data_IF_569624230352
#
_entry.id   IF_569624230352
#
_cell.length_a   1.000
_cell.length_b   1.000
_cell.length_c   1.000
_cell.angle_alpha   90.00
_cell.angle_beta   90.00
_cell.angle_gamma   90.00
#
_symmetry.space_group_name_H-M   'P 1'
#
loop_
_entity.id
_entity.type
_entity.pdbx_description
1 polymer ?
#
# COMPACT_ATOMS: atom_id res chain seq x y z
N UNK A 1 -1.50 9.63 -23.52
CA UNK A 1 0.13 9.53 -23.24
C UNK A 1 0.41 10.54 -22.42
N UNK A 2 0.84 10.44 -20.97
CA UNK A 2 1.37 11.09 -20.15
C UNK A 2 2.42 10.89 -20.12
N UNK A 3 3.10 12.10 -20.78
CA UNK A 3 4.99 12.29 -20.83
C UNK A 3 5.40 11.76 -19.19
N UNK A 4 5.64 11.02 -19.18
CA UNK A 4 6.22 10.72 -18.00
C UNK A 4 7.57 11.39 -17.99
N UNK A 5 7.48 12.40 -16.87
CA UNK A 5 8.24 13.59 -16.46
C UNK A 5 9.63 13.12 -15.52
N UNK A 6 10.85 13.47 -16.85
CA UNK A 6 11.76 13.25 -15.86
C UNK A 6 12.46 13.37 -14.66
N UNK A 7 12.98 12.47 -14.07
CA UNK A 7 13.17 12.68 -12.88
C UNK A 7 14.41 14.27 -12.91
N UNK A 8 14.20 15.21 -11.95
CA UNK A 8 15.65 15.97 -11.88
C UNK A 8 16.26 15.48 -11.20
N UNK A 9 16.40 14.88 -10.67
CA UNK A 9 17.85 13.77 -9.80
C UNK A 9 18.88 13.33 -10.73
N UNK A 10 19.52 13.54 -10.93
CA UNK A 10 21.20 13.37 -11.33
C UNK A 10 21.26 11.60 -10.93
N UNK A 11 21.31 11.43 -9.79
CA UNK A 11 21.41 10.29 -9.14
C UNK A 11 20.46 9.04 -8.83
N UNK A 12 19.56 9.45 -9.24
CA UNK A 12 18.01 8.49 -9.57
C UNK A 12 18.45 7.17 -10.33
N UNK A 13 18.34 6.02 -9.24
CA UNK A 13 18.48 4.29 -9.71
C UNK A 13 17.84 4.29 -10.86
N UNK A 14 17.80 4.01 -11.78
CA UNK A 14 17.03 3.18 -12.68
C UNK A 14 17.18 1.90 -12.91
N UNK A 15 15.99 0.88 -12.64
CA UNK A 15 16.24 -0.19 -12.30
C UNK A 15 15.03 -0.80 -13.37
N UNK A 16 15.67 -2.16 -14.65
CA UNK A 16 14.93 -2.36 -15.15
C UNK A 16 13.52 -3.45 -14.64
N UNK A 17 12.69 -2.96 -15.96
CA UNK A 17 11.05 -3.97 -15.05
C UNK A 17 11.33 -4.98 -15.58
N UNK A 18 11.43 -6.21 -14.78
CA UNK A 18 10.94 -7.67 -15.25
C UNK A 18 9.48 -7.76 -15.88
N UNK A 19 9.51 -7.87 -17.24
CA UNK A 19 8.27 -7.99 -18.02
C UNK A 19 7.40 -9.56 -17.62
N UNK A 20 8.39 -10.31 -17.30
CA UNK A 20 7.34 -11.84 -16.52
C UNK A 20 6.51 -11.68 -15.47
N UNK A 21 7.32 -10.72 -14.80
CA UNK A 21 6.75 -10.36 -13.16
C UNK A 21 5.96 -9.27 -13.02
N UNK A 22 5.83 -8.84 -13.74
CA UNK A 22 5.14 -7.40 -13.77
C UNK A 22 3.61 -7.54 -14.26
N UNK A 23 3.17 -7.34 -13.45
CA UNK A 23 1.50 -7.31 -13.39
C UNK A 23 0.49 -8.93 -13.85
N UNK A 24 1.42 -9.64 -13.29
CA UNK A 24 0.92 -11.54 -13.60
C UNK A 24 -0.17 -11.48 -12.32
N UNK A 25 -0.64 -10.61 -11.70
CA UNK A 25 -1.31 -10.80 -10.52
C UNK A 25 -2.70 -9.42 -10.35
N UNK A 26 -2.04 -8.69 -11.37
CA UNK A 26 -2.72 -7.73 -11.25
C UNK A 26 -4.10 -7.92 -13.10
N UNK A 27 -5.07 -7.50 -12.77
CA UNK A 27 -5.99 -7.40 -14.14
C UNK A 27 -6.05 -6.02 -15.10
N UNK A 28 -5.42 -5.34 -14.81
CA UNK A 28 -5.23 -4.20 -15.30
C UNK A 28 -4.31 -4.48 -16.91
N UNK A 29 -4.89 -4.09 -17.70
CA UNK A 29 -4.52 -4.23 -19.19
C UNK A 29 -3.52 -2.84 -19.66
N UNK A 30 -2.98 -2.41 -18.85
CA UNK A 30 -1.79 -1.71 -18.81
C UNK A 30 -0.66 -2.48 -18.99
N UNK A 31 0.39 -1.79 -20.24
CA UNK A 31 1.54 -1.99 -20.57
C UNK A 31 2.66 -2.04 -19.91
N UNK A 32 3.75 -2.65 -19.45
CA UNK A 32 4.76 -2.56 -18.53
C UNK A 32 5.45 -1.71 -18.62
N UNK A 33 6.14 -0.64 -17.89
CA UNK A 33 7.47 0.54 -18.23
C UNK A 33 8.53 -0.07 -18.46
N UNK A 34 9.19 0.70 -19.13
CA UNK A 34 10.75 -0.41 -19.41
C UNK A 34 11.60 -0.48 -17.95
N UNK A 35 11.27 1.19 -16.76
CA UNK A 35 12.21 1.54 -16.10
C UNK A 35 11.32 1.90 -14.51
N UNK A 36 11.54 1.60 -13.41
CA UNK A 36 11.20 2.38 -12.76
C UNK A 36 12.10 3.38 -12.27
N UNK A 37 11.65 4.60 -11.69
CA UNK A 37 12.36 5.92 -11.29
C UNK A 37 12.14 5.81 -9.88
N UNK A 38 12.74 6.89 -9.29
CA UNK A 38 12.57 6.98 -8.30
C UNK A 38 11.45 8.27 -8.11
N UNK A 39 10.26 8.44 -7.53
CA UNK A 39 9.12 9.04 -7.10
C UNK A 39 9.05 9.67 -5.90
N UNK A 40 9.29 11.31 -6.39
CA UNK A 40 9.10 12.13 -4.91
C UNK A 40 7.40 12.21 -4.80
N UNK A 41 7.08 11.88 -3.32
CA UNK A 41 5.83 12.49 -2.58
C UNK A 41 5.51 12.92 -1.65
N UNK A 42 4.37 13.59 -1.06
CA UNK A 42 3.73 14.07 0.17
C UNK A 42 3.38 12.95 0.68
N UNK A 43 3.89 12.49 2.04
CA UNK A 43 3.12 11.64 2.89
C UNK A 43 1.88 12.25 3.11
N UNK A 44 0.45 11.45 2.99
CA UNK A 44 -1.07 12.31 2.94
C UNK A 44 -1.29 12.41 4.62
N UNK A 45 -0.57 12.12 5.34
CA UNK A 45 -1.02 12.09 6.98
C UNK A 45 -0.42 12.89 7.58
N UNK A 46 1.21 13.13 7.58
CA UNK A 46 2.05 13.62 8.00
C UNK A 46 2.59 15.09 6.51
N UNK A 47 2.46 15.19 5.67
CA UNK A 47 2.69 16.05 4.71
C UNK A 47 4.38 16.11 4.25
N UNK A 48 5.64 15.12 5.03
CA UNK A 48 6.48 14.92 4.62
C UNK A 48 6.84 14.93 3.67
N UNK A 49 7.82 15.48 3.20
CA UNK A 49 8.28 14.97 1.61
C UNK A 49 9.06 13.55 1.66
N UNK A 50 9.16 12.78 0.94
CA UNK A 50 9.93 11.48 0.96
C UNK A 50 9.83 11.30 -0.71
N UNK A 51 10.65 9.73 -0.96
CA UNK A 51 10.76 9.31 -1.94
C UNK A 51 10.31 7.86 -2.25
N UNK A 52 9.80 7.87 -3.27
CA UNK A 52 9.36 5.92 -3.82
C UNK A 52 10.28 5.83 -4.79
N UNK A 53 11.44 4.69 -3.45
CA UNK A 53 12.66 4.74 -5.21
C UNK A 53 12.68 3.43 -5.77
N UNK A 54 12.84 3.29 -7.06
CA UNK A 54 12.93 2.71 -7.99
C UNK A 54 13.10 1.17 -7.03
N UNK A 55 14.07 0.87 -6.17
CA UNK A 55 13.88 -0.42 -5.20
C UNK A 55 12.62 -0.60 -4.88
N UNK A 56 12.23 0.06 -4.37
CA UNK A 56 10.81 -0.02 -3.37
C UNK A 56 9.85 -0.39 -3.96
N UNK A 57 9.15 0.01 -5.66
CA UNK A 57 8.47 -0.03 -6.78
C UNK A 57 8.83 -1.24 -7.38
N UNK A 58 9.66 -1.36 -7.24
CA UNK A 58 10.62 -3.17 -7.73
C UNK A 58 10.20 -4.59 -7.15
N UNK A 59 10.06 -4.11 -6.09
CA UNK A 59 9.71 -4.70 -4.13
C UNK A 59 8.14 -4.93 -4.63
N UNK A 60 7.62 -3.83 -4.82
CA UNK A 60 6.43 -3.54 -4.52
C UNK A 60 5.38 -4.25 -5.71
N UNK A 61 6.04 -4.05 -6.62
CA UNK A 61 5.26 -4.66 -8.37
C UNK A 61 5.68 -5.97 -8.42
N UNK A 62 6.99 -6.22 -8.49
CA UNK A 62 7.25 -7.73 -8.82
C UNK A 62 7.37 -8.90 -7.84
N UNK A 63 7.85 -8.38 -6.67
CA UNK A 63 8.17 -9.27 -5.54
C UNK A 63 6.68 -9.70 -4.84
N UNK A 64 6.23 -8.39 -4.41
CA UNK A 64 4.42 -8.43 -3.27
C UNK A 64 3.59 -8.46 -4.97
N UNK A 65 3.50 -8.35 -5.92
CA UNK A 65 2.50 -8.48 -6.80
C UNK A 65 1.38 -7.57 -6.50
N UNK A 66 1.94 -6.29 -6.43
CA UNK A 66 0.80 -5.47 -5.82
C UNK A 66 0.27 -4.91 -7.15
N UNK A 67 -1.24 -4.07 -7.33
CA UNK A 67 -1.98 -3.99 -8.52
C UNK A 67 -0.73 -2.57 -9.02
N UNK A 68 -0.56 -2.10 -10.40
CA UNK A 68 0.07 -1.30 -10.97
C UNK A 68 -0.38 0.19 -10.27
N UNK A 69 -1.89 0.54 -10.68
CA UNK A 69 -2.51 1.63 -10.17
C UNK A 69 -2.32 1.86 -8.83
N UNK A 70 -1.00 0.84 -8.06
CA UNK A 70 -1.17 1.50 -6.72
C UNK A 70 0.36 2.30 -6.27
N UNK A 71 0.59 3.28 -5.85
CA UNK A 71 1.81 4.39 -5.51
C UNK A 71 1.97 4.20 -4.26
N UNK A 72 3.03 4.64 -3.41
CA UNK A 72 3.35 5.47 -2.39
C UNK A 72 2.53 6.23 -2.17
N UNK A 73 1.74 6.37 -0.93
CA UNK A 73 0.93 7.59 0.02
C UNK A 73 1.14 7.84 0.94
N UNK A 74 2.14 7.10 1.93
CA UNK A 74 2.28 7.50 3.01
C UNK A 74 3.40 6.84 3.41
N UNK A 75 4.30 7.81 4.13
CA UNK A 75 5.72 7.39 4.83
C UNK A 75 5.18 6.20 6.13
N UNK A 76 6.84 5.31 5.67
CA UNK A 76 6.68 4.13 6.55
C UNK A 76 6.79 4.37 8.16
N UNK A 77 6.72 5.82 8.65
CA UNK A 77 6.27 5.70 10.15
C UNK A 77 4.53 5.96 10.17
N UNK A 78 4.12 6.59 9.46
CA UNK A 78 2.85 6.68 9.23
C UNK A 78 2.06 5.65 8.82
N UNK A 79 2.83 4.37 8.00
CA UNK A 79 2.22 3.00 7.61
C UNK A 79 2.47 2.48 8.60
N UNK A 80 3.35 2.42 9.49
CA UNK A 80 3.73 1.54 10.58
C UNK A 80 2.57 1.75 11.88
N UNK A 81 1.86 3.08 12.16
CA UNK A 81 1.28 3.33 13.22
C UNK A 81 -0.19 3.21 12.73
N UNK A 82 -0.90 3.08 11.48
CA UNK A 82 -1.88 2.65 11.32
C UNK A 82 -1.98 1.18 11.17
N UNK A 83 -0.73 0.23 10.95
CA UNK A 83 -0.45 -1.05 11.14
C UNK A 83 -1.19 -1.62 12.43
N UNK A 84 -0.36 -0.79 13.63
CA UNK A 84 -0.53 -0.92 14.83
C UNK A 84 -1.51 -0.35 15.40
N UNK A 85 -2.30 0.16 15.04
CA UNK A 85 -4.22 0.72 15.22
C UNK A 85 -4.95 -0.67 14.80
N UNK A 86 -5.13 -1.00 13.88
CA UNK A 86 -5.27 -2.10 13.18
C UNK A 86 -5.44 -3.67 13.62
N UNK A 87 -4.15 -3.54 14.11
CA UNK A 87 -3.90 -5.10 15.18
C UNK A 87 -4.19 -4.72 16.63
N UNK A 88 -4.13 -3.75 17.30
CA UNK A 88 -5.16 -3.17 18.46
C UNK A 88 -6.62 -3.27 18.14
N UNK A 89 -7.23 -3.21 16.87
CA UNK A 89 -8.99 -2.98 16.49
C UNK A 89 -9.16 -4.69 16.25
N UNK A 90 -7.91 -5.36 15.23
CA UNK A 90 -8.48 -6.82 15.30
C UNK A 90 -8.23 -7.64 16.53
N UNK A 91 -7.41 -7.41 17.56
CA UNK A 91 -7.16 -7.95 18.49
C UNK A 91 -8.51 -7.78 20.04
N UNK A 92 -8.69 -6.24 19.45
CA UNK A 92 -10.45 -6.00 20.44
C UNK A 92 -11.17 -6.61 20.18
N UNK A 93 -11.52 -6.80 18.47
CA UNK A 93 -12.31 -7.74 18.07
C UNK A 93 -12.72 -9.20 18.17
N UNK A 94 -11.28 -9.82 18.73
CA UNK A 94 -11.16 -11.25 18.94
C UNK A 94 -11.92 -11.60 20.23
N UNK A 95 -11.60 -10.76 20.97
CA UNK A 95 -12.14 -10.47 22.67
C UNK A 95 -13.51 -10.41 22.65
N UNK A 96 -13.76 -9.48 22.06
CA UNK A 96 -15.49 -9.20 22.51
C UNK A 96 -15.87 -10.58 21.59
N UNK A 97 -15.48 -11.38 20.59
CA UNK A 97 -15.98 -12.73 19.75
C UNK A 97 -16.75 -13.39 21.09
N UNK A 98 -15.78 -13.26 22.04
CA UNK A 98 -15.94 -14.35 23.33
C UNK A 98 -16.39 -13.73 23.98
N UNK A 99 -16.90 -12.71 24.41
CA UNK A 99 -17.67 -12.10 25.50
C UNK A 99 -19.15 -12.57 25.44
N UNK A 100 -19.62 -13.25 27.15
CA UNK A 100 -21.00 -13.99 27.35
C UNK A 100 -21.77 -12.98 26.38
N UNK A 101 -22.67 -12.87 25.73
CA UNK A 101 -24.08 -12.47 25.61
C UNK A 101 -24.63 -12.10 27.02
N UNK A 102 -25.37 -10.34 27.13
CA UNK A 102 -25.89 -10.14 27.81
C UNK A 102 -27.25 -10.79 27.99
N UNK A 103 -27.55 -11.05 29.77
CA UNK A 103 -28.74 -12.08 30.62
C UNK A 103 -29.76 -11.40 29.84
N UNK A 104 -30.07 -10.46 29.25
CA UNK A 104 -31.04 -10.25 29.01
C UNK A 104 -31.05 -9.68 27.40
N UNK A 105 -30.73 -10.88 26.71
CA UNK A 105 -30.43 -10.47 24.82
C UNK A 105 -31.89 -10.79 24.67
N UNK A 106 -32.66 -11.83 24.79
CA UNK A 106 -34.21 -12.03 24.53
C UNK A 106 -35.23 -11.10 24.13
N UNK A 107 -35.07 -10.27 25.56
CA UNK A 107 -35.17 -8.66 24.80
C UNK A 107 -35.27 -7.56 23.62
N UNK A 108 -34.01 -8.05 23.41
CA UNK A 108 -33.80 -6.74 21.90
C UNK A 108 -34.05 -7.53 20.92
N UNK A 109 -34.57 -8.82 20.97
CA UNK A 109 -34.72 -10.08 19.26
C UNK A 109 -36.36 -9.74 19.00
N UNK A 110 -36.85 -9.30 19.60
CA UNK A 110 -38.40 -9.38 19.85
C UNK A 110 -39.44 -8.36 19.32
N UNK A 111 -38.66 -7.12 18.65
CA UNK A 111 -39.39 -6.19 18.26
C UNK A 111 -39.27 -5.94 16.72
#
# INVERSE_FOLDING_TARGET
MGRFKRPKNKDAVRLPVDKEKWGVNDNTYSSAPDYYYDEEYNCRDCGKAQVWSAEQQKHWYEELGKTINSSAVRCQICHAHIQAIKEQQQRHMKEMKNKPKHPNEGFFKNI
#
